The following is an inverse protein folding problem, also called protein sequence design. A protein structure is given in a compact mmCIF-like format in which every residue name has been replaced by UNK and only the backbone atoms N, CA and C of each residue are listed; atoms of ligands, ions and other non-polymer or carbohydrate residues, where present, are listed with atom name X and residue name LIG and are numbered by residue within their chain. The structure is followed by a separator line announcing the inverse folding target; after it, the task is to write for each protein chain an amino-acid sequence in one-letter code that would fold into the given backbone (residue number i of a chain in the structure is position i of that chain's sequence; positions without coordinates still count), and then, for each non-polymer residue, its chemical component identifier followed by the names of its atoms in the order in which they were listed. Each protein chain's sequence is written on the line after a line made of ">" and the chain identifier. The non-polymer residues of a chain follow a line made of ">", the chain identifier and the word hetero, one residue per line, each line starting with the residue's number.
data_IF_838900030490
#
_entry.id   IF_838900030490
#
_cell.length_a   1.000
_cell.length_b   1.000
_cell.length_c   1.000
_cell.angle_alpha   90.00
_cell.angle_beta   90.00
_cell.angle_gamma   90.00
#
_symmetry.space_group_name_H-M   'P 1'
#
loop_
_entity.id
_entity.type
_entity.pdbx_description
1 polymer ?
#
# COMPACT_ATOMS: atom_id res chain seq x y z
N UNK A 1 -8.79 12.66 -6.16
CA UNK A 1 -8.91 12.06 -7.27
C UNK A 1 -9.28 10.47 -7.08
N UNK A 2 -10.25 9.75 -7.89
CA UNK A 2 -10.48 8.34 -8.14
C UNK A 2 -9.35 7.76 -8.64
N UNK A 3 -8.35 7.61 -9.07
CA UNK A 3 -7.13 6.92 -9.02
C UNK A 3 -6.91 6.24 -8.05
N UNK A 4 -6.45 4.72 -7.97
CA UNK A 4 -6.14 4.01 -7.36
C UNK A 4 -5.17 3.18 -7.95
N UNK A 5 -3.83 2.66 -7.25
CA UNK A 5 -3.12 1.37 -7.43
C UNK A 5 -3.31 0.12 -6.38
N UNK A 6 -3.29 -0.52 -7.22
CA UNK A 6 -3.45 -2.16 -6.32
C UNK A 6 -2.49 -2.79 -6.88
N UNK A 7 -1.80 -3.75 -5.19
CA UNK A 7 -0.60 -4.47 -5.07
C UNK A 7 0.71 -4.07 -4.82
N UNK A 8 1.49 -4.71 -4.43
CA UNK A 8 3.11 -4.54 -3.90
C UNK A 8 3.75 -3.65 -5.31
N UNK A 9 3.44 -3.95 -6.42
CA UNK A 9 4.55 -2.84 -7.38
C UNK A 9 4.16 -2.19 -7.92
N UNK A 10 2.56 -2.03 -8.08
CA UNK A 10 2.01 -0.78 -8.32
C UNK A 10 1.80 0.21 -7.06
N UNK A 11 1.77 0.03 -6.70
CA UNK A 11 2.19 0.74 -5.15
C UNK A 11 3.34 1.42 -4.67
N UNK A 12 4.23 0.51 -5.00
CA UNK A 12 5.58 0.89 -5.07
C UNK A 12 5.73 1.92 -5.99
N UNK A 13 5.79 1.40 -7.15
CA UNK A 13 5.66 2.76 -8.47
C UNK A 13 5.21 4.08 -8.22
N UNK A 14 3.93 4.23 -7.74
CA UNK A 14 3.48 5.11 -7.44
C UNK A 14 4.04 5.95 -6.15
N UNK A 15 4.42 5.25 -4.77
CA UNK A 15 5.15 6.23 -3.76
C UNK A 15 6.54 6.43 -5.08
N UNK A 16 7.49 6.17 -5.31
CA UNK A 16 8.26 6.88 -5.91
C UNK A 16 8.55 8.01 -7.07
N UNK A 17 7.10 8.17 -7.17
CA UNK A 17 6.21 9.37 -8.01
C UNK A 17 6.06 10.11 -7.28
N UNK A 18 5.54 9.78 -6.09
CA UNK A 18 5.15 10.61 -5.30
C UNK A 18 3.52 11.07 -5.35
N UNK A 19 3.23 10.17 -5.87
CA UNK A 19 1.58 10.10 -5.96
C UNK A 19 0.54 9.84 -5.35
N UNK A 20 0.89 9.09 -4.18
CA UNK A 20 0.32 8.83 -3.18
C UNK A 20 -0.30 9.51 -2.36
N UNK A 21 -1.59 10.07 -2.10
CA UNK A 21 -2.61 10.27 -1.17
C UNK A 21 -2.68 9.74 -0.04
N UNK A 22 -2.89 8.49 0.15
CA UNK A 22 -3.50 7.80 1.23
C UNK A 22 -2.97 6.40 0.56
N UNK A 23 -1.99 5.64 1.24
CA UNK A 23 -1.64 4.38 1.41
C UNK A 23 -2.42 3.06 2.20
N UNK A 24 -2.71 2.61 1.67
CA UNK A 24 -4.02 1.71 2.38
C UNK A 24 -3.54 -0.07 2.11
N UNK A 25 -2.82 -0.26 3.67
CA UNK A 25 -2.07 -1.73 3.86
C UNK A 25 -3.09 -2.66 4.44
N UNK A 26 -2.77 -3.99 4.41
CA UNK A 26 -3.37 -4.90 5.01
C UNK A 26 -2.25 -5.04 6.54
N UNK A 27 -2.63 -5.03 7.64
CA UNK A 27 -1.64 -5.60 9.27
C UNK A 27 -0.77 -6.94 8.60
N UNK A 28 -1.80 -7.95 8.74
CA UNK A 28 -1.52 -9.35 8.88
C UNK A 28 -0.30 -9.14 7.77
N UNK A 29 -0.58 -8.79 6.44
CA UNK A 29 0.54 -8.47 5.37
C UNK A 29 1.72 -8.05 5.51
N UNK A 30 1.27 -6.53 6.13
CA UNK A 30 2.49 -5.89 6.65
C UNK A 30 3.50 -6.41 7.83
N UNK A 31 3.27 -7.48 8.89
CA UNK A 31 3.50 -8.00 9.37
C UNK A 31 4.40 -9.32 8.54
N UNK A 32 3.73 -10.24 7.83
CA UNK A 32 4.41 -11.03 7.04
C UNK A 32 5.63 -10.48 6.74
N UNK A 33 5.17 -9.34 5.82
CA UNK A 33 6.62 -9.15 4.66
C UNK A 33 7.26 -8.23 5.80
N UNK A 34 7.55 -7.74 7.15
CA UNK A 34 8.53 -7.37 7.72
C UNK A 34 8.95 -8.57 8.49
N UNK A 35 8.51 -9.58 8.73
CA UNK A 35 9.18 -10.46 9.34
C UNK A 35 10.24 -11.53 8.55
N UNK A 36 10.33 -11.18 6.82
CA UNK A 36 10.64 -12.15 5.95
C UNK A 36 10.11 -13.35 5.92
N UNK A 37 9.19 -13.20 5.54
CA UNK A 37 8.13 -14.70 5.25
C UNK A 37 7.22 -14.63 4.35
N UNK A 38 7.08 -12.93 3.80
CA UNK A 38 6.02 -12.72 2.77
C UNK A 38 6.85 -12.62 1.17
N UNK A 39 6.20 -12.60 0.51
CA UNK A 39 6.42 -12.84 -1.08
C UNK A 39 6.54 -11.74 -1.85
N UNK A 40 6.19 -10.53 -1.08
CA UNK A 40 6.38 -9.76 -2.42
C UNK A 40 8.00 -9.03 -2.66
N UNK A 41 7.92 -8.60 -4.04
CA UNK A 41 9.57 -8.46 -4.17
C UNK A 41 9.91 -6.88 -4.17
N UNK A 42 9.12 -6.30 -3.75
CA UNK A 42 8.90 -5.02 -2.69
C UNK A 42 9.25 -4.89 -1.17
N UNK A 43 9.87 -3.75 -1.02
CA UNK A 43 10.09 -3.75 0.48
C UNK A 43 8.87 -3.04 1.32
N UNK A 44 8.18 -3.05 1.88
CA UNK A 44 6.65 -2.75 2.40
C UNK A 44 7.33 -1.14 3.28
N UNK A 45 7.86 -1.74 4.28
CA UNK A 45 8.82 -0.77 4.89
C UNK A 45 9.26 0.80 3.87
N UNK A 46 9.93 0.42 2.75
CA UNK A 46 10.28 1.51 2.11
C UNK A 46 9.09 1.99 1.77
N UNK A 47 8.47 0.99 0.96
CA UNK A 47 7.26 2.09 0.46
C UNK A 47 6.26 2.73 1.51
N UNK A 48 6.30 2.41 2.59
CA UNK A 48 5.13 3.39 3.80
C UNK A 48 6.38 4.39 4.09
N UNK A 49 7.82 4.43 4.45
CA UNK A 49 8.32 5.95 4.27
C UNK A 49 8.65 6.72 3.18
N UNK A 50 8.39 6.09 2.24
CA UNK A 50 8.61 6.76 1.19
C UNK A 50 7.37 7.58 0.32
N UNK A 51 5.98 7.12 1.15
CA UNK A 51 4.87 7.49 1.39
C UNK A 51 4.63 8.78 2.33
N UNK A 52 5.31 8.49 3.16
CA UNK A 52 5.01 9.26 4.49
C UNK A 52 5.89 10.69 4.25
N UNK A 53 7.28 10.75 3.45
CA UNK A 53 7.98 11.46 3.26
C UNK A 53 7.63 12.10 2.31
N UNK A 54 6.81 11.81 1.07
CA UNK A 54 6.13 12.39 -0.15
C UNK A 54 5.11 13.25 0.39
N UNK A 55 4.45 13.60 2.18
CA UNK A 55 3.47 14.07 2.54
C UNK A 55 1.84 12.66 2.18
N UNK A 56 1.90 11.52 1.82
CA UNK A 56 0.73 10.80 2.24
C UNK A 56 0.19 9.93 3.26
N UNK A 57 -0.55 9.56 3.74
CA UNK A 57 -0.79 9.14 4.80
C UNK A 57 -0.62 7.70 4.56
N UNK A 58 -0.85 7.21 6.31
CA UNK A 58 -0.40 5.88 5.75
C UNK A 58 -1.88 5.34 6.72
N UNK A 59 -2.81 4.06 6.75
CA UNK A 59 -3.96 3.84 6.83
C UNK A 59 -3.72 2.09 7.08
N UNK A 60 -3.47 1.62 8.54
CA UNK A 60 -3.72 -0.09 8.43
C UNK A 60 -4.79 -0.58 9.05
N UNK A 61 -5.35 -1.66 8.27
CA UNK A 61 -6.46 -2.46 8.35
C UNK A 61 -6.05 -3.78 8.49
N UNK A 62 -7.20 -4.44 9.95
CA UNK A 62 -6.87 -5.89 9.48
C UNK A 62 -8.07 -6.42 8.86
N UNK A 63 -7.70 -7.56 8.62
CA UNK A 63 -8.53 -8.84 7.58
C UNK A 63 -10.15 -9.35 8.28
N UNK A 64 -9.83 -9.09 9.61
CA UNK A 64 -10.95 -9.39 10.53
C UNK A 64 -12.21 -8.26 10.01
N UNK A 65 -11.85 -7.61 9.37
CA UNK A 65 -13.39 -6.28 9.02
C UNK A 65 -13.34 -6.15 7.55
N UNK A 66 -14.51 -5.94 7.50
CA UNK A 66 -15.08 -5.42 6.00
C UNK A 66 -13.93 -4.76 5.15
N UNK A 67 -13.45 -3.63 5.52
CA UNK A 67 -12.41 -3.05 4.77
C UNK A 67 -10.86 -3.77 4.83
N UNK A 68 -10.76 -4.31 4.82
CA UNK A 68 -9.59 -5.06 5.67
C UNK A 68 -9.18 -6.24 4.23
N UNK A 69 -10.91 -6.83 4.99
CA UNK A 69 -11.24 -8.32 3.94
C UNK A 69 -11.20 -8.01 2.30
N UNK A 70 -11.66 -6.39 2.09
CA UNK A 70 -11.40 -6.45 0.64
C UNK A 70 -10.08 -6.11 -0.05
N UNK A 71 -9.52 -5.36 1.17
CA UNK A 71 -8.48 -4.91 0.97
C UNK A 71 -6.99 -6.33 0.20
N UNK A 72 -7.51 -7.12 1.44
CA UNK A 72 -6.86 -8.63 1.40
C UNK A 72 -7.33 -9.20 -0.61
N UNK A 73 -8.13 -9.21 -1.27
CA UNK A 73 -8.71 -9.54 -2.04
C UNK A 73 -8.25 -8.60 -2.88
N UNK A 74 -7.77 -7.77 -2.91
CA UNK A 74 -6.67 -6.57 -3.53
C UNK A 74 -5.28 -6.71 -4.17
N UNK A 75 -4.76 -8.02 -3.28
CA UNK A 75 -2.93 -8.20 -2.89
C UNK A 75 -2.92 -7.84 -1.50
N UNK A 76 -3.93 -7.19 -0.65
CA UNK A 76 -2.87 -6.69 0.87
C UNK A 76 -2.56 -5.65 0.55
N UNK A 77 -2.60 -4.55 -0.28
CA UNK A 77 -2.31 -3.17 -0.30
C UNK A 77 -2.92 -2.46 -1.20
N UNK A 78 -2.55 -1.29 -1.44
CA UNK A 78 -3.81 -0.02 -2.53
C UNK A 78 -3.20 1.38 -1.90
N UNK A 79 -3.15 1.92 -2.84
CA UNK A 79 -3.11 3.86 -2.83
C UNK A 79 -3.96 4.12 -3.64
N UNK A 80 -4.70 5.42 -2.84
CA UNK A 80 -5.70 6.47 -3.45
C UNK A 80 -4.83 7.35 -4.10
N UNK A 81 -5.01 7.24 -5.33
CA UNK A 81 -3.72 8.28 -5.55
C UNK A 81 -3.73 9.74 -5.98
N UNK A 82 -3.17 10.40 -5.79
CA UNK A 82 -3.51 12.06 -5.70
C UNK A 82 -3.51 12.84 -7.57
N UNK A 83 -2.82 11.88 -8.23
CA UNK A 83 -3.13 12.22 -9.77
C UNK A 83 -3.06 10.66 -10.49
N UNK A 84 -3.73 10.90 -11.84
CA UNK A 84 -3.33 10.06 -12.50
C UNK A 84 -1.65 9.61 -13.01
N UNK A 85 -1.12 8.25 -13.20
CA UNK A 85 0.20 7.98 -13.34
C UNK A 85 0.36 7.59 -14.98
N UNK A 86 0.49 7.94 -15.67
CA UNK A 86 0.23 7.47 -16.94
C UNK A 86 1.81 7.59 -17.80
#
# INVERSE_FOLDING_TARGET
>A
GSEVAYGPEAVAEAAEFGAIETLLVLDERLRLERSGDGDWDVDVDDIVETAEQKGGDVTVFSAAFAPGEQLANLGGIAALLRYRLE
#
